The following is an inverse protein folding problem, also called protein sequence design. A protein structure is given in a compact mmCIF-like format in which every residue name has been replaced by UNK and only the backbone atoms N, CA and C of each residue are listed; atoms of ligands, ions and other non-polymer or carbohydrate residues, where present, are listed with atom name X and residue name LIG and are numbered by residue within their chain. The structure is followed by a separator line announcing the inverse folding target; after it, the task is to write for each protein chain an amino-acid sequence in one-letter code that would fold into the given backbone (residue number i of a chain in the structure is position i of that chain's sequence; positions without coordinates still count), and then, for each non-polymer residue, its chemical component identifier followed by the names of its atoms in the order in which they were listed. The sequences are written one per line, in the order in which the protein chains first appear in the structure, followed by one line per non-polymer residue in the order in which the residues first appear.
data_IF_137534658602
#
_entry.id   IF_137534658602
#
_cell.length_a   1.000
_cell.length_b   1.000
_cell.length_c   1.000
_cell.angle_alpha   90.00
_cell.angle_beta   90.00
_cell.angle_gamma   90.00
#
_symmetry.space_group_name_H-M   'P 1'
#
loop_
_entity.id
_entity.type
_entity.pdbx_description
1 polymer ?
#
# COMPACT_ATOMS: atom_id res chain seq x y z
N UNK A 1 -31.66 4.14 -6.28
CA UNK A 1 -30.51 4.02 -7.00
C UNK A 1 -30.09 2.95 -7.57
N UNK A 2 -30.04 3.03 -9.03
CA UNK A 2 -29.12 1.87 -10.03
C UNK A 2 -28.35 1.31 -10.05
N UNK A 3 -27.41 1.89 -8.72
CA UNK A 3 -26.39 0.86 -8.53
C UNK A 3 -26.42 0.36 -6.90
N UNK A 4 -26.14 -0.98 -6.74
CA UNK A 4 -26.04 -1.29 -5.22
C UNK A 4 -25.10 -1.37 -4.37
N UNK A 5 -23.81 -1.74 -5.56
CA UNK A 5 -22.41 -1.69 -4.94
C UNK A 5 -21.73 -0.63 -6.11
N UNK A 6 -20.96 -0.07 -5.40
CA UNK A 6 -19.98 1.66 -5.23
C UNK A 6 -19.03 1.19 -4.99
N UNK A 7 -17.71 0.90 -6.13
CA UNK A 7 -16.03 1.09 -5.40
C UNK A 7 -15.30 1.87 -5.75
N UNK A 8 -14.90 2.63 -5.04
CA UNK A 8 -14.31 4.24 -4.98
C UNK A 8 -13.28 4.33 -4.16
N UNK A 9 -12.39 5.58 -4.18
CA UNK A 9 -11.69 6.62 -3.31
C UNK A 9 -12.51 7.06 -2.50
N UNK A 10 -11.97 8.45 -1.96
CA UNK A 10 -12.47 9.42 -1.01
C UNK A 10 -13.55 10.64 -1.91
N UNK A 11 -13.52 10.45 -3.19
CA UNK A 11 -13.89 10.55 -4.60
C UNK A 11 -15.51 10.41 -3.72
N UNK A 12 -15.90 9.33 -3.60
CA UNK A 12 -17.27 8.81 -3.05
C UNK A 12 -18.28 9.57 -1.79
N UNK A 13 -16.86 10.02 -1.05
CA UNK A 13 -17.65 10.58 0.61
C UNK A 13 -17.74 12.13 0.23
N UNK A 14 -17.56 12.93 -0.99
CA UNK A 14 -17.67 14.06 -1.49
C UNK A 14 -18.71 14.74 -0.77
N UNK A 15 -19.48 16.01 -0.87
CA UNK A 15 -20.57 16.44 -0.65
C UNK A 15 -21.58 16.34 -1.52
N UNK A 16 -21.64 16.18 -2.75
CA UNK A 16 -21.88 16.23 -3.75
C UNK A 16 -22.66 15.17 -4.24
N UNK A 17 -21.76 13.91 -3.32
CA UNK A 17 -22.39 12.62 -3.82
C UNK A 17 -23.78 12.08 -2.93
N UNK A 18 -24.76 11.78 -3.39
CA UNK A 18 -25.98 11.87 -2.83
C UNK A 18 -26.65 10.40 -2.91
N UNK A 19 -26.58 9.00 -1.80
CA UNK A 19 -27.14 8.24 -2.11
C UNK A 19 -28.48 8.03 -1.83
N UNK A 20 -29.21 7.19 -2.24
CA UNK A 20 -30.89 6.92 -2.26
C UNK A 20 -30.80 6.35 -0.77
N UNK A 21 -30.53 5.13 -0.79
CA UNK A 21 -30.26 4.54 0.67
C UNK A 21 -29.04 3.52 1.14
N UNK A 22 -28.00 4.47 1.44
CA UNK A 22 -26.85 4.32 2.29
C UNK A 22 -26.99 3.49 3.21
N UNK A 23 -26.79 2.00 3.18
CA UNK A 23 -26.95 0.85 4.79
C UNK A 23 -25.95 0.35 4.94
N UNK A 24 -24.74 0.57 4.46
CA UNK A 24 -23.68 -0.10 4.77
C UNK A 24 -22.32 0.70 4.14
N UNK A 25 -20.94 1.04 4.57
CA UNK A 25 -19.99 1.85 3.93
C UNK A 25 -18.79 0.79 4.96
N UNK A 26 -18.06 0.24 3.60
CA UNK A 26 -16.45 -0.37 4.14
C UNK A 26 -15.83 0.68 3.37
N UNK A 27 -14.83 0.89 4.69
CA UNK A 27 -13.62 1.71 4.75
C UNK A 27 -12.28 1.07 4.77
N UNK A 28 -11.37 0.83 4.03
CA UNK A 28 -9.99 0.12 4.76
C UNK A 28 -8.74 1.03 4.40
N UNK A 29 -7.98 0.13 4.66
CA UNK A 29 -6.58 1.16 5.11
C UNK A 29 -6.61 2.14 5.69
N UNK A 30 -6.95 2.67 7.38
CA UNK A 30 -8.07 4.11 7.73
C UNK A 30 -6.90 5.06 7.97
N UNK A 31 -5.63 4.59 8.47
CA UNK A 31 -4.78 5.50 8.37
C UNK A 31 -4.16 6.77 7.59
N UNK A 32 -5.16 6.75 6.12
CA UNK A 32 -5.24 7.95 5.22
C UNK A 32 -6.50 8.07 5.76
N UNK A 33 -7.58 7.71 6.27
CA UNK A 33 -9.29 8.33 6.32
C UNK A 33 -9.41 8.32 8.30
N UNK A 34 -9.14 10.18 7.48
CA UNK A 34 -9.39 10.69 9.22
C UNK A 34 -11.06 10.18 9.82
N UNK A 35 -11.01 10.91 10.96
CA UNK A 35 -12.89 10.60 11.81
C UNK A 35 -13.72 11.60 10.78
N UNK A 36 -13.01 13.02 10.58
CA UNK A 36 -13.86 13.63 10.05
C UNK A 36 -14.83 12.71 8.52
N UNK A 37 -14.16 12.05 7.66
CA UNK A 37 -14.84 11.31 6.88
C UNK A 37 -15.89 10.39 7.27
N UNK A 38 -15.47 9.41 7.99
CA UNK A 38 -16.47 8.77 8.57
C UNK A 38 -17.61 9.55 9.34
N UNK A 39 -17.60 10.47 10.04
CA UNK A 39 -18.60 11.62 10.06
C UNK A 39 -19.29 11.87 8.72
N UNK A 40 -19.15 12.75 7.96
CA UNK A 40 -19.61 12.07 6.49
C UNK A 40 -19.84 11.20 6.22
N UNK A 41 -19.59 9.91 5.87
CA UNK A 41 -20.52 9.08 5.50
C UNK A 41 -21.48 8.19 6.36
N UNK A 42 -21.58 8.95 7.34
CA UNK A 42 -22.83 8.15 8.45
C UNK A 42 -23.68 9.70 8.15
N UNK A 43 -23.55 10.81 8.15
CA UNK A 43 -24.32 11.46 7.56
C UNK A 43 -25.13 11.36 6.41
N UNK A 44 -24.51 10.80 5.03
CA UNK A 44 -24.81 10.49 4.16
C UNK A 44 -26.17 9.39 3.36
N UNK A 45 -26.42 8.72 5.06
CA UNK A 45 -27.54 7.96 5.12
C UNK A 45 -28.37 7.95 5.97
N UNK A 46 -29.24 7.31 6.37
CA UNK A 46 -30.27 7.65 7.96
C UNK A 46 -29.63 7.27 9.25
N UNK A 47 -28.81 5.92 9.31
CA UNK A 47 -27.81 5.36 9.96
C UNK A 47 -27.34 4.47 9.12
N UNK A 48 -26.17 4.36 8.51
CA UNK A 48 -25.39 3.12 7.75
C UNK A 48 -24.41 2.58 8.65
N UNK A 49 -24.34 1.22 8.26
CA UNK A 49 -23.64 0.68 9.47
C UNK A 49 -22.27 1.04 8.94
N UNK A 50 -21.10 0.96 9.93
CA UNK A 50 -19.98 1.24 9.09
C UNK A 50 -18.86 0.09 9.49
N UNK A 51 -17.97 -0.29 8.61
CA UNK A 51 -17.19 -1.08 8.90
C UNK A 51 -15.86 -0.54 8.37
N UNK A 52 -14.78 -0.41 9.50
CA UNK A 52 -13.27 -0.03 9.32
C UNK A 52 -12.45 -1.17 9.17
N UNK A 53 -11.45 -1.43 8.04
CA UNK A 53 -10.72 -2.55 8.14
C UNK A 53 -9.12 -2.10 8.35
N UNK A 54 -8.01 -2.24 8.56
CA UNK A 54 -6.85 -1.94 8.46
C UNK A 54 -6.15 -3.42 8.67
N UNK A 55 -4.64 -3.67 7.42
CA UNK A 55 -3.97 -4.45 7.92
C UNK A 55 -2.42 -4.05 8.61
N UNK A 56 -2.47 -2.97 8.93
CA UNK A 56 -1.86 -2.39 9.97
C UNK A 56 -2.36 -2.32 10.98
N UNK A 57 -1.47 -3.42 11.94
CA UNK A 57 -1.87 -3.80 13.38
C UNK A 57 -1.90 -1.80 14.19
N UNK A 58 -2.98 -1.63 14.74
CA UNK A 58 -2.73 0.01 15.34
C UNK A 58 -3.13 -0.41 16.75
N UNK A 59 -1.78 0.45 17.53
CA UNK A 59 -1.89 -0.12 18.96
C UNK A 59 -2.97 -0.14 19.48
N UNK A 60 -3.55 -1.02 20.83
CA UNK A 60 -4.66 -0.96 21.19
C UNK A 60 -5.04 -0.10 21.90
N UNK A 61 -4.54 0.41 22.38
CA UNK A 61 -4.73 2.16 23.05
C UNK A 61 -4.73 3.27 22.47
N UNK A 62 -4.47 3.53 21.05
CA UNK A 62 -4.37 4.37 19.45
C UNK A 62 -5.43 3.90 19.08
N UNK A 63 -6.38 2.61 19.29
CA UNK A 63 -7.35 1.91 19.05
C UNK A 63 -8.50 2.98 19.57
N UNK A 64 -8.12 2.31 20.36
CA UNK A 64 -9.29 3.03 21.87
C UNK A 64 -9.73 4.28 21.81
N UNK A 65 -8.22 5.59 21.74
CA UNK A 65 -8.40 6.88 21.63
C UNK A 65 -8.94 6.84 19.77
N UNK A 66 -8.90 6.55 19.09
CA UNK A 66 -9.38 7.23 17.76
C UNK A 66 -10.49 6.36 16.91
N UNK A 67 -10.89 5.27 17.63
CA UNK A 67 -12.51 4.58 17.40
C UNK A 67 -12.92 4.16 18.55
N UNK A 68 -13.30 4.84 19.88
CA UNK A 68 -13.46 4.66 20.88
C UNK A 68 -15.41 4.73 20.84
N UNK A 69 -15.53 4.78 19.90
CA UNK A 69 -16.81 4.86 19.60
C UNK A 69 -17.41 3.21 18.80
N UNK A 70 -16.45 2.43 18.18
CA UNK A 70 -16.44 1.48 17.56
C UNK A 70 -16.15 -0.13 18.29
N UNK A 71 -16.60 -0.68 17.80
CA UNK A 71 -16.26 -2.12 18.37
C UNK A 71 -15.45 -2.77 17.60
N UNK A 72 -14.28 -2.88 18.29
CA UNK A 72 -12.88 -3.80 17.67
C UNK A 72 -12.95 -5.05 17.34
N UNK A 73 -12.69 -5.56 16.49
CA UNK A 73 -12.43 -7.20 15.89
C UNK A 73 -10.67 -6.87 15.29
N UNK A 74 -10.15 -8.36 16.17
CA UNK A 74 -8.62 -8.22 16.22
C UNK A 74 -8.62 -10.08 14.69
N UNK A 75 -8.12 -9.99 14.12
CA UNK A 75 -7.86 -10.91 13.06
C UNK A 75 -6.16 -11.25 13.07
N UNK A 76 -5.92 -12.26 14.08
CA UNK A 76 -4.59 -12.08 14.34
C UNK A 76 -3.66 -13.24 13.37
N UNK A 77 -5.03 -14.45 13.32
CA UNK A 77 -4.04 -15.71 12.56
C UNK A 77 -3.94 -15.88 11.03
N UNK A 78 -3.17 -16.29 10.84
CA UNK A 78 -2.10 -16.33 9.63
C UNK A 78 -3.13 -17.41 8.74
N UNK A 79 -3.59 -17.11 7.23
CA UNK A 79 -3.53 -18.17 6.49
C UNK A 79 -3.37 -19.84 6.64
N UNK A 80 -4.00 -20.81 6.90
CA UNK A 80 -3.33 -21.92 7.03
C UNK A 80 -1.78 -22.27 6.02
N UNK A 81 -1.65 -21.89 5.45
CA UNK A 81 -0.87 -22.30 4.17
C UNK A 81 0.22 -21.40 3.87
N UNK A 82 0.82 -20.34 4.92
CA UNK A 82 1.39 -18.87 5.10
C UNK A 82 2.93 -19.16 5.38
N UNK A 83 3.99 -19.78 4.08
CA UNK A 83 5.25 -19.75 4.83
C UNK A 83 6.03 -18.57 5.46
N UNK A 84 6.77 -19.00 6.33
CA UNK A 84 7.34 -17.87 7.09
C UNK A 84 8.10 -17.19 6.23
N UNK A 85 8.84 -15.83 5.76
CA UNK A 85 9.41 -15.23 5.23
C UNK A 85 10.73 -15.29 6.00
N UNK A 86 11.51 -15.62 5.28
CA UNK A 86 13.09 -15.17 5.47
C UNK A 86 13.70 -14.43 5.55
N UNK A 87 14.15 -13.44 6.39
CA UNK A 87 14.23 -12.46 6.80
C UNK A 87 16.37 -12.33 6.74
N UNK A 88 17.04 -11.43 6.33
CA UNK A 88 17.96 -11.22 6.60
C UNK A 88 18.60 -9.53 6.57
N UNK A 89 19.50 -9.11 7.69
CA UNK A 89 20.16 -7.82 7.40
C UNK A 89 20.96 -8.00 6.97
N UNK A 90 22.31 -7.22 6.12
CA UNK A 90 23.14 -7.06 5.71
C UNK A 90 24.14 -5.63 5.10
N UNK A 91 24.80 -5.34 5.30
CA UNK A 91 25.90 -4.73 4.66
C UNK A 91 25.74 -4.32 3.23
N UNK A 92 26.34 -3.09 2.72
CA UNK A 92 26.54 -3.18 1.29
C UNK A 92 27.45 -4.15 0.58
N UNK A 93 28.48 -4.37 1.11
CA UNK A 93 28.97 -5.32 0.57
C UNK A 93 28.52 -6.52 0.19
N UNK A 94 26.86 -7.02 0.89
CA UNK A 94 26.09 -8.10 0.45
C UNK A 94 25.49 -7.70 -1.18
N UNK A 95 25.87 -6.90 -1.37
CA UNK A 95 25.29 -6.76 -2.62
C UNK A 95 25.04 -7.17 -3.93
N UNK A 96 26.41 -7.59 -3.98
CA UNK A 96 26.32 -8.47 -5.05
C UNK A 96 25.68 -9.82 -4.88
N UNK A 97 25.80 -10.33 -3.68
CA UNK A 97 25.05 -11.40 -3.70
C UNK A 97 23.76 -11.66 -3.94
N UNK A 98 22.89 -10.19 -3.69
CA UNK A 98 21.79 -10.11 -3.13
C UNK A 98 21.67 -10.53 -4.85
N UNK A 99 22.34 -9.01 -5.92
CA UNK A 99 21.79 -9.38 -7.33
C UNK A 99 21.95 -10.72 -8.04
N UNK A 100 22.90 -11.69 -7.43
CA UNK A 100 23.05 -13.12 -7.80
C UNK A 100 21.67 -13.78 -7.30
N UNK A 101 21.03 -13.68 -6.27
CA UNK A 101 19.98 -14.01 -5.69
C UNK A 101 18.21 -13.49 -6.24
N UNK A 102 18.42 -12.52 -6.42
CA UNK A 102 17.42 -11.60 -7.51
C UNK A 102 17.08 -12.43 -9.49
N UNK A 103 18.72 -12.29 -9.97
CA UNK A 103 18.53 -13.09 -10.99
C UNK A 103 18.33 -14.71 -10.85
N UNK A 104 18.50 -15.26 -10.18
CA UNK A 104 18.19 -16.86 -9.46
C UNK A 104 16.71 -16.36 -9.46
N UNK A 105 15.73 -15.36 -8.57
CA UNK A 105 14.78 -16.03 -7.97
C UNK A 105 13.73 -15.22 -9.70
N UNK A 106 14.17 -14.65 -10.64
CA UNK A 106 13.35 -13.93 -11.70
C UNK A 106 13.77 -14.56 -13.09
N UNK A 107 14.56 -15.79 -12.77
CA UNK A 107 14.70 -16.91 -13.70
C UNK A 107 13.99 -18.08 -13.52
N UNK A 108 13.74 -18.06 -12.05
CA UNK A 108 12.57 -19.33 -11.78
C UNK A 108 11.28 -18.60 -11.97
N UNK A 109 10.94 -17.79 -12.36
CA UNK A 109 9.56 -16.82 -13.10
C UNK A 109 8.75 -16.52 -11.88
N UNK A 110 9.97 -15.53 -10.75
CA UNK A 110 9.27 -14.88 -9.85
C UNK A 110 9.43 -13.39 -9.85
N UNK A 111 8.82 -12.75 -9.27
CA UNK A 111 9.30 -11.52 -9.04
C UNK A 111 9.71 -10.93 -7.95
N UNK A 112 10.23 -9.80 -8.28
CA UNK A 112 11.23 -9.08 -6.77
C UNK A 112 10.81 -7.39 -6.48
N UNK A 113 11.11 -7.71 -5.94
CA UNK A 113 10.59 -5.45 -5.32
C UNK A 113 12.25 -4.94 -4.83
N UNK A 114 12.35 -4.20 -5.24
CA UNK A 114 13.74 -3.19 -4.75
C UNK A 114 12.97 -1.92 -4.13
N UNK A 115 12.95 -1.61 -2.90
CA UNK A 115 12.77 -0.58 -2.49
C UNK A 115 13.86 0.49 -2.19
N UNK A 116 13.62 1.45 -3.01
CA UNK A 116 15.03 3.28 -2.70
C UNK A 116 14.37 4.15 -2.02
N UNK A 117 14.50 4.72 -0.72
CA UNK A 117 14.07 5.45 0.26
C UNK A 117 14.15 7.04 -0.70
N UNK A 118 14.50 7.51 -1.80
CA UNK A 118 14.25 8.36 -2.07
C UNK A 118 13.82 8.17 -3.96
N UNK A 119 13.27 9.32 -4.76
CA UNK A 119 12.53 9.18 -5.58
C UNK A 119 13.81 10.12 -6.68
N UNK A 120 14.71 11.22 -6.52
CA UNK A 120 15.79 11.95 -6.89
C UNK A 120 16.68 12.21 -5.91
N UNK A 121 17.99 12.32 -6.56
CA UNK A 121 18.91 12.57 -5.77
C UNK A 121 18.75 14.15 -4.67
N UNK A 122 19.31 13.99 -3.36
CA UNK A 122 19.02 15.40 -2.46
C UNK A 122 20.41 15.57 -2.15
N UNK A 123 20.86 16.88 -2.57
CA UNK A 123 21.90 17.32 -1.72
C UNK A 123 22.41 17.57 -0.35
N UNK A 124 21.87 17.05 0.52
CA UNK A 124 21.94 16.73 1.58
C UNK A 124 21.60 15.49 2.47
N UNK A 125 21.05 14.41 1.45
CA UNK A 125 21.09 12.92 2.09
C UNK A 125 21.53 12.27 0.93
N UNK A 126 23.21 11.78 1.35
CA UNK A 126 23.69 10.67 0.54
C UNK A 126 23.12 8.85 0.31
N UNK A 127 21.38 9.25 -0.20
CA UNK A 127 20.69 7.95 -0.35
C UNK A 127 20.78 7.11 -1.48
N UNK A 128 20.41 6.13 -2.07
CA UNK A 128 20.03 5.70 -2.74
C UNK A 128 18.87 5.95 -3.70
N UNK A 129 18.90 6.84 -4.57
CA UNK A 129 17.34 7.23 -5.27
C UNK A 129 17.05 6.15 -6.56
N UNK A 130 15.87 6.14 -6.59
CA UNK A 130 14.90 5.01 -7.72
C UNK A 130 15.37 5.07 -9.29
N UNK A 131 15.48 5.92 -9.82
CA UNK A 131 15.72 6.91 -10.70
C UNK A 131 16.92 6.33 -10.99
N UNK A 132 17.88 6.66 -10.76
CA UNK A 132 19.85 5.50 -10.59
C UNK A 132 19.67 4.62 -10.28
N UNK A 133 19.31 4.26 -9.43
CA UNK A 133 19.65 2.61 -9.46
C UNK A 133 18.50 1.97 -9.72
N UNK A 134 17.26 2.16 -10.38
CA UNK A 134 16.57 1.26 -11.87
C UNK A 134 17.84 1.09 -12.99
N UNK A 135 18.53 1.85 -12.96
CA UNK A 135 19.17 2.37 -14.13
C UNK A 135 20.34 1.33 -14.15
N UNK A 136 21.45 1.05 -12.56
CA UNK A 136 22.43 0.45 -11.99
C UNK A 136 21.63 -1.06 -12.25
N UNK A 137 20.63 -1.30 -11.60
CA UNK A 137 19.98 -2.42 -11.43
C UNK A 137 19.87 -3.40 -12.79
N UNK A 138 19.19 -2.61 -13.70
CA UNK A 138 19.07 -2.80 -14.82
C UNK A 138 20.67 -3.56 -16.19
N UNK A 139 21.47 -2.70 -15.86
CA UNK A 139 22.85 -2.68 -16.27
C UNK A 139 23.64 -4.57 -15.57
N UNK A 140 23.25 -4.18 -14.23
CA UNK A 140 23.79 -5.45 -13.25
C UNK A 140 23.10 -6.46 -13.68
N UNK A 141 21.59 -6.32 -13.92
CA UNK A 141 21.14 -7.91 -13.84
C UNK A 141 20.95 -8.25 -15.37
N UNK A 142 21.01 -6.97 -16.39
CA UNK A 142 21.18 -7.79 -17.74
C UNK A 142 20.11 -8.02 -18.30
N UNK A 143 20.26 -7.64 -19.69
CA UNK A 143 18.64 -7.06 -20.66
C UNK A 143 17.76 -8.42 -20.68
N UNK A 144 17.91 -9.67 -20.23
CA UNK A 144 17.25 -10.34 -20.20
C UNK A 144 16.18 -10.20 -19.05
N UNK A 145 16.50 -9.56 -18.04
CA UNK A 145 15.55 -8.91 -16.88
C UNK A 145 14.97 -7.80 -17.02
N UNK A 146 13.50 -7.46 -16.88
CA UNK A 146 13.00 -6.19 -16.92
C UNK A 146 12.85 -5.24 -15.36
N UNK A 147 13.57 -4.79 -15.76
CA UNK A 147 13.49 -3.62 -14.69
C UNK A 147 12.57 -2.54 -14.75
N UNK A 148 11.03 -2.52 -14.25
CA UNK A 148 10.36 -1.26 -13.59
C UNK A 148 10.74 -0.41 -12.50
N UNK A 149 10.38 1.00 -12.69
CA UNK A 149 10.28 1.74 -11.96
C UNK A 149 8.79 2.89 -11.51
N UNK A 150 8.79 2.45 -10.47
CA UNK A 150 7.51 3.08 -9.92
C UNK A 150 8.05 4.05 -8.93
N UNK A 151 7.67 5.43 -8.92
CA UNK A 151 7.92 5.89 -7.62
C UNK A 151 6.61 7.45 -7.63
N UNK A 152 6.70 8.03 -6.57
CA UNK A 152 5.67 8.77 -5.72
C UNK A 152 4.67 9.85 -7.35
N UNK A 153 6.48 10.68 -7.61
CA UNK A 153 5.83 11.64 -8.68
C UNK A 153 5.14 11.49 -9.66
N UNK A 154 5.01 10.42 -10.67
CA UNK A 154 4.59 9.61 -11.59
C UNK A 154 3.07 9.66 -11.84
N UNK A 155 2.85 10.13 -13.16
CA UNK A 155 1.20 10.61 -13.27
C UNK A 155 0.75 8.96 -12.97
N UNK A 156 -0.89 9.15 -12.14
CA UNK A 156 -1.74 7.64 -11.99
C UNK A 156 -1.23 6.84 -13.49
N UNK A 157 -1.56 7.39 -14.51
CA UNK A 157 -1.48 6.63 -16.03
C UNK A 157 -0.11 6.09 -16.29
N UNK A 158 1.09 6.75 -15.54
CA UNK A 158 1.92 6.13 -16.04
C UNK A 158 2.78 4.72 -15.25
N UNK A 159 2.11 5.02 -13.46
CA UNK A 159 1.81 4.09 -12.88
C UNK A 159 1.50 2.64 -13.04
N UNK A 160 0.49 2.81 -13.22
CA UNK A 160 -0.90 1.72 -13.95
C UNK A 160 -0.04 1.10 -15.56
N UNK A 161 0.68 1.48 -16.30
CA UNK A 161 1.60 0.99 -17.17
C UNK A 161 2.69 0.36 -16.93
N UNK A 162 3.47 0.49 -15.72
CA UNK A 162 4.36 -0.19 -15.14
C UNK A 162 4.15 -1.73 -14.40
#
# INVERSE_FOLDING_TARGET
GEAQLIIGTHALIQEKVVYANLALAVTDEQHRFGVRQREMLAGKGKMPHILVMSATPIPRTLAIILYGDLDISVVDELPANRLPIKNCVVDTGYRQTAYHFLKKQVTEGRQCYVICPMVEESEHLEVENVLDYSRTLQEELGDEICVGCLHGKMKPREKDAV
#
